data_IF_011056428175
#
_entry.id   IF_011056428175
#
_cell.length_a   1.000
_cell.length_b   1.000
_cell.length_c   1.000
_cell.angle_alpha   90.00
_cell.angle_beta   90.00
_cell.angle_gamma   90.00
#
_symmetry.space_group_name_H-M   'P 1'
#
loop_
_entity.id
_entity.type
_entity.pdbx_description
1 polymer ?
#
# COMPACT_ATOMS: atom_id res chain seq x y z
N UNK A 1 42.37 -16.91 35.84
CA UNK A 1 43.26 -18.26 36.38
C UNK A 1 44.14 -19.20 35.67
N UNK A 2 43.78 -19.37 34.72
CA UNK A 2 44.77 -20.01 33.42
C UNK A 2 46.33 -18.94 33.36
N UNK A 3 45.95 -18.15 33.09
CA UNK A 3 46.83 -16.65 32.93
C UNK A 3 48.00 -16.42 34.44
N UNK A 4 47.42 -16.55 35.55
CA UNK A 4 48.19 -16.98 36.65
C UNK A 4 49.13 -18.08 36.64
N UNK A 5 48.75 -19.14 36.27
CA UNK A 5 49.44 -20.55 36.78
C UNK A 5 50.44 -20.55 35.22
N UNK A 6 50.19 -20.06 33.94
CA UNK A 6 50.86 -19.55 33.12
C UNK A 6 52.14 -19.01 33.85
N UNK A 7 51.83 -17.57 34.39
CA UNK A 7 53.15 -16.70 34.66
C UNK A 7 53.58 -17.25 35.57
N UNK A 8 53.17 -17.86 36.83
CA UNK A 8 53.86 -18.50 37.69
C UNK A 8 54.70 -19.75 37.10
N UNK A 9 54.25 -20.88 36.44
CA UNK A 9 55.20 -21.55 35.39
C UNK A 9 56.75 -20.81 35.11
N UNK A 10 56.36 -19.41 34.30
CA UNK A 10 56.88 -19.10 33.52
C UNK A 10 58.46 -18.56 34.63
N UNK A 11 57.49 -17.67 35.79
CA UNK A 11 58.89 -16.76 36.74
C UNK A 11 58.87 -17.62 37.66
N UNK A 12 58.05 -18.23 38.86
CA UNK A 12 57.97 -18.60 39.88
C UNK A 12 59.27 -20.24 40.29
N UNK A 13 58.52 -20.61 38.81
CA UNK A 13 58.77 -22.13 38.95
C UNK A 13 60.73 -22.34 38.62
N UNK A 14 61.10 -21.45 37.87
CA UNK A 14 62.34 -21.75 37.27
C UNK A 14 63.38 -21.10 38.73
N UNK A 15 62.88 -19.81 39.28
CA UNK A 15 63.46 -19.54 40.38
C UNK A 15 63.85 -20.28 41.46
N UNK A 16 62.58 -20.81 41.73
CA UNK A 16 62.26 -22.15 42.87
C UNK A 16 63.17 -23.44 42.04
N UNK A 17 63.38 -24.10 41.10
CA UNK A 17 64.35 -24.95 40.27
C UNK A 17 65.52 -24.31 40.84
N UNK A 18 66.43 -23.09 40.25
CA UNK A 18 67.45 -22.65 40.48
C UNK A 18 67.96 -22.88 42.23
N UNK A 19 67.10 -22.56 43.00
CA UNK A 19 67.26 -22.48 44.44
C UNK A 19 67.77 -23.84 44.89
N UNK A 20 65.94 -24.39 44.68
CA UNK A 20 66.58 -26.39 44.82
C UNK A 20 67.49 -27.14 44.10
N UNK A 21 68.27 -26.80 43.40
CA UNK A 21 69.20 -27.66 42.55
C UNK A 21 70.35 -26.94 42.47
N UNK A 22 70.47 -25.40 42.38
CA UNK A 22 71.72 -25.14 42.56
C UNK A 22 72.20 -24.50 43.90
N UNK A 23 71.30 -24.20 44.81
CA UNK A 23 71.64 -23.74 45.93
C UNK A 23 71.09 -24.66 47.11
N UNK A 24 71.01 -25.91 46.77
CA UNK A 24 71.09 -27.16 47.28
C UNK A 24 69.71 -26.98 49.05
N UNK A 25 68.68 -26.16 48.84
CA UNK A 25 67.78 -25.75 49.87
C UNK A 25 66.78 -26.54 49.97
N UNK A 26 66.42 -27.03 50.89
CA UNK A 26 65.24 -28.38 50.96
C UNK A 26 63.82 -27.27 51.63
N UNK A 27 63.35 -28.17 50.98
CA UNK A 27 61.61 -28.07 51.23
C UNK A 27 61.38 -28.44 52.81
N UNK A 28 60.38 -27.60 53.41
CA UNK A 28 60.41 -28.01 54.86
C UNK A 28 61.21 -27.83 56.16
N UNK A 29 62.30 -27.42 55.75
CA UNK A 29 63.07 -26.97 56.84
C UNK A 29 63.86 -25.50 56.84
N UNK A 30 64.06 -25.42 55.50
CA UNK A 30 64.65 -24.02 55.16
C UNK A 30 63.98 -23.25 54.48
N UNK A 31 62.85 -23.72 53.06
CA UNK A 31 61.79 -22.83 52.69
C UNK A 31 60.41 -23.35 53.56
N UNK A 32 60.77 -22.11 54.02
CA UNK A 32 59.36 -21.67 55.26
C UNK A 32 58.34 -20.98 54.44
N UNK A 33 56.95 -21.08 54.92
CA UNK A 33 56.00 -19.93 54.19
C UNK A 33 56.48 -18.20 54.12
N UNK A 34 57.51 -17.91 55.36
CA UNK A 34 58.51 -16.86 55.38
C UNK A 34 59.69 -16.43 54.63
N UNK A 35 60.16 -17.08 54.37
CA UNK A 35 61.58 -17.38 53.56
C UNK A 35 60.93 -17.77 51.91
N UNK A 36 59.61 -18.09 51.80
CA UNK A 36 59.47 -18.35 50.40
C UNK A 36 58.70 -16.87 50.04
N UNK A 37 57.89 -16.42 50.75
CA UNK A 37 57.92 -14.60 50.38
C UNK A 37 58.42 -13.76 50.39
N UNK A 38 60.04 -14.20 51.48
CA UNK A 38 61.27 -12.83 51.40
C UNK A 38 62.13 -13.46 50.56
N UNK A 39 62.52 -14.70 49.91
CA UNK A 39 63.34 -15.32 48.92
C UNK A 39 62.36 -15.21 47.60
N UNK A 40 61.51 -15.63 47.28
CA UNK A 40 60.76 -15.57 45.91
C UNK A 40 60.23 -14.07 45.36
N UNK A 41 60.64 -13.21 46.31
CA UNK A 41 59.80 -11.77 45.92
C UNK A 41 59.81 -10.88 44.81
N UNK A 42 60.86 -11.44 44.03
CA UNK A 42 61.25 -11.00 42.98
C UNK A 42 60.64 -11.82 41.52
N UNK A 43 60.45 -13.26 41.86
CA UNK A 43 59.54 -14.28 41.03
C UNK A 43 57.86 -13.85 41.21
N UNK A 44 57.62 -13.68 42.31
CA UNK A 44 56.46 -12.99 42.67
C UNK A 44 55.83 -11.75 41.73
N UNK A 45 56.31 -10.57 42.26
CA UNK A 45 56.43 -9.43 41.47
C UNK A 45 56.69 -9.54 40.11
N UNK A 46 57.43 -10.39 39.55
CA UNK A 46 57.62 -10.08 38.54
C UNK A 46 56.30 -11.12 37.48
N UNK A 47 55.94 -11.95 38.58
CA UNK A 47 54.31 -12.80 38.10
C UNK A 47 53.52 -12.01 37.71
N UNK A 48 53.37 -10.99 38.90
CA UNK A 48 52.23 -9.99 39.03
C UNK A 48 52.28 -9.12 38.11
N UNK A 49 53.83 -8.21 37.52
CA UNK A 49 53.65 -7.12 36.85
C UNK A 49 53.49 -8.27 35.47
N UNK A 50 53.63 -9.77 35.20
CA UNK A 50 53.63 -9.90 34.02
C UNK A 50 52.04 -10.48 33.68
N UNK A 51 51.61 -10.66 34.68
CA UNK A 51 50.11 -11.38 34.71
C UNK A 51 49.04 -9.46 34.28
N UNK A 52 49.46 -8.88 34.89
CA UNK A 52 48.90 -7.70 34.76
C UNK A 52 49.04 -7.07 33.34
N UNK A 53 49.99 -7.37 33.17
CA UNK A 53 49.92 -6.86 31.28
C UNK A 53 49.68 -8.07 30.76
N UNK A 54 49.52 -9.51 30.74
CA UNK A 54 48.42 -10.38 30.04
C UNK A 54 47.05 -9.56 29.98
N UNK A 55 46.76 -9.50 30.60
CA UNK A 55 45.57 -8.98 31.30
C UNK A 55 45.20 -7.77 30.61
N UNK A 56 45.94 -7.01 30.30
CA UNK A 56 45.87 -5.49 30.25
C UNK A 56 46.12 -5.62 28.61
N UNK A 57 46.47 -6.48 28.17
CA UNK A 57 47.00 -6.76 26.41
C UNK A 57 45.78 -7.49 26.02
N UNK A 58 45.22 -8.40 26.63
CA UNK A 58 44.26 -9.43 26.27
C UNK A 58 42.54 -8.11 26.35
N UNK A 59 43.02 -7.34 27.68
CA UNK A 59 41.33 -6.32 27.29
C UNK A 59 41.55 -5.63 26.51
N UNK A 60 42.68 -4.76 25.51
CA UNK A 60 43.09 -4.32 24.86
C UNK A 60 42.71 -4.81 23.86
N UNK A 61 43.03 -6.03 22.95
CA UNK A 61 42.92 -6.65 21.44
C UNK A 61 42.00 -7.26 21.66
N UNK A 62 40.71 -7.64 22.38
CA UNK A 62 39.91 -8.37 22.51
C UNK A 62 38.91 -7.54 23.31
N UNK A 63 38.21 -6.02 22.48
CA UNK A 63 37.07 -5.70 22.38
C UNK A 63 35.62 -6.69 22.64
N UNK A 64 35.18 -6.25 24.10
CA UNK A 64 33.79 -7.51 24.38
C UNK A 64 32.49 -6.38 24.80
N UNK A 65 31.78 -7.19 24.39
CA UNK A 65 30.60 -5.75 24.94
C UNK A 65 29.41 -6.71 25.39
N UNK A 66 28.45 -6.33 26.53
CA UNK A 66 27.53 -6.54 27.06
C UNK A 66 26.27 -6.26 26.25
N UNK A 67 25.99 -5.42 25.62
CA UNK A 67 25.09 -4.88 25.10
C UNK A 67 24.98 -4.91 23.68
N UNK A 68 24.89 -6.19 23.15
CA UNK A 68 24.37 -6.44 21.76
C UNK A 68 22.58 -6.72 21.67
N UNK A 69 22.69 -6.01 20.92
CA UNK A 69 21.44 -6.13 20.86
C UNK A 69 20.73 -6.56 18.76
N UNK A 70 20.30 -7.62 18.52
CA UNK A 70 19.66 -7.78 17.29
C UNK A 70 18.17 -6.69 16.82
N UNK A 71 18.31 -5.67 16.05
CA UNK A 71 17.67 -5.43 15.52
C UNK A 71 17.13 -5.61 14.02
N UNK A 72 16.05 -5.84 13.82
CA UNK A 72 14.89 -5.97 12.75
C UNK A 72 13.71 -5.56 12.75
N UNK A 73 13.73 -5.48 11.36
CA UNK A 73 12.73 -4.43 10.69
C UNK A 73 10.96 -4.87 11.05
N UNK A 74 10.42 -4.16 11.48
CA UNK A 74 8.96 -4.66 12.05
C UNK A 74 8.15 -3.93 11.08
N UNK A 75 7.01 -4.37 10.77
CA UNK A 75 5.77 -3.98 9.79
C UNK A 75 4.44 -3.71 10.65
N UNK A 76 4.19 -2.41 11.08
CA UNK A 76 3.20 -2.35 11.88
C UNK A 76 1.79 -2.71 11.00
N UNK A 77 0.77 -3.89 11.43
CA UNK A 77 -0.64 -3.71 10.54
C UNK A 77 -1.41 -2.42 11.24
N UNK A 78 -1.82 -1.79 10.33
CA UNK A 78 -2.60 -0.50 10.26
C UNK A 78 -3.71 -0.55 9.52
N UNK A 79 -5.67 -0.20 9.98
CA UNK A 79 -6.65 -0.20 9.51
C UNK A 79 -6.54 1.31 8.64
N UNK A 80 -6.96 1.56 7.52
CA UNK A 80 -7.08 2.83 6.78
C UNK A 80 -8.27 2.99 7.22
N UNK A 81 -9.48 2.70 7.63
CA UNK A 81 -10.55 3.32 8.00
C UNK A 81 -10.74 2.91 9.41
N UNK A 82 -11.28 3.42 10.05
CA UNK A 82 -12.02 3.06 11.86
C UNK A 82 -13.44 2.22 10.97
N UNK A 83 -12.80 1.27 11.61
CA UNK A 83 -14.33 0.34 12.20
C UNK A 83 -14.08 -1.12 13.04
N UNK A 84 -15.11 -1.56 12.91
CA UNK A 84 -15.42 -2.80 13.72
C UNK A 84 -15.14 -4.11 13.06
N UNK A 85 -14.42 -4.82 14.02
CA UNK A 85 -13.72 -6.14 13.55
C UNK A 85 -14.96 -7.05 13.52
N UNK A 86 -15.15 -7.57 12.01
CA UNK A 86 -16.00 -8.76 11.71
C UNK A 86 -15.70 -10.08 12.83
N UNK A 87 -14.50 -10.17 11.94
CA UNK A 87 -13.62 -11.75 12.09
C UNK A 87 -11.96 -11.58 11.91
N UNK A 88 -11.75 -12.35 12.76
CA UNK A 88 -10.02 -12.52 12.41
C UNK A 88 -9.89 -14.13 12.01
N UNK A 89 -9.07 -14.52 11.18
CA UNK A 89 -8.53 -15.45 10.35
C UNK A 89 -7.10 -16.32 10.67
N UNK A 90 -6.25 -15.26 11.53
CA UNK A 90 -5.17 -15.85 12.49
C UNK A 90 -4.89 -15.63 13.40
N UNK A 91 -4.25 -16.38 14.49
CA UNK A 91 -3.63 -16.31 15.95
C UNK A 91 -2.93 -15.71 16.06
N UNK A 92 -2.59 -15.67 17.20
CA UNK A 92 -1.11 -15.17 17.80
C UNK A 92 -0.33 -15.82 17.88
N UNK A 93 1.17 -15.00 17.26
CA UNK A 93 2.27 -15.97 16.69
C UNK A 93 2.10 -16.95 15.65
N UNK A 94 1.42 -16.93 14.54
CA UNK A 94 1.49 -17.60 13.51
C UNK A 94 1.79 -17.22 12.41
N UNK A 95 2.29 -18.02 11.44
CA UNK A 95 3.49 -17.43 10.37
C UNK A 95 2.24 -17.32 9.27
N UNK A 96 2.87 -16.23 8.43
CA UNK A 96 1.24 -15.57 7.56
C UNK A 96 2.54 -15.56 6.12
N UNK A 97 1.56 -15.80 5.05
CA UNK A 97 2.41 -15.35 3.88
C UNK A 97 1.33 -13.91 3.35
N UNK A 98 2.42 -13.24 2.40
CA UNK A 98 2.08 -12.08 1.63
C UNK A 98 0.55 -12.21 0.96
N UNK A 99 -0.36 -11.58 1.08
CA UNK A 99 -1.88 -11.29 0.49
C UNK A 99 -2.47 -12.39 1.61
N UNK A 100 -2.31 -12.92 2.65
CA UNK A 100 -3.25 -13.71 3.51
C UNK A 100 -3.99 -12.39 4.02
N UNK A 101 -4.97 -13.40 4.22
CA UNK A 101 -6.22 -12.55 4.65
C UNK A 101 -6.06 -12.28 6.50
N UNK A 102 -5.71 -11.48 7.23
CA UNK A 102 -5.77 -11.50 8.92
C UNK A 102 -6.98 -11.39 9.52
N UNK A 103 -7.67 -10.19 9.10
CA UNK A 103 -8.74 -10.14 9.63
C UNK A 103 -9.78 -9.25 8.72
N UNK A 104 -11.02 -9.09 8.95
CA UNK A 104 -11.83 -8.45 8.51
C UNK A 104 -12.73 -7.72 9.06
N UNK A 105 -13.13 -6.06 8.79
CA UNK A 105 -13.93 -5.26 9.20
C UNK A 105 -15.36 -5.39 8.90
N UNK A 106 -15.98 -5.29 8.78
CA UNK A 106 -17.45 -5.17 9.51
C UNK A 106 -17.77 -4.09 7.56
N UNK A 107 -18.13 -4.66 6.59
CA UNK A 107 -18.33 -4.58 5.33
C UNK A 107 -19.69 -4.22 4.82
N UNK A 108 -20.65 -4.35 5.47
CA UNK A 108 -22.23 -4.11 5.50
C UNK A 108 -22.56 -2.59 4.88
N UNK A 109 -21.76 -1.80 5.77
CA UNK A 109 -22.48 -0.37 5.21
C UNK A 109 -21.59 -0.32 3.58
N UNK A 110 -20.29 -0.67 3.26
CA UNK A 110 -19.29 -0.53 2.15
C UNK A 110 -19.90 -1.06 0.73
N UNK A 111 -20.97 -2.32 1.11
CA UNK A 111 -21.28 -3.45 0.78
C UNK A 111 -22.93 -2.54 0.32
N UNK A 112 -23.39 -2.06 1.18
CA UNK A 112 -24.46 -1.30 0.45
C UNK A 112 -23.92 -0.02 -0.30
N UNK A 113 -22.96 0.82 -0.15
CA UNK A 113 -22.40 1.66 -0.99
C UNK A 113 -22.14 0.84 -2.36
N UNK A 114 -21.31 -0.15 -2.66
CA UNK A 114 -21.18 -0.74 -3.70
C UNK A 114 -22.74 -1.03 -4.72
N UNK A 115 -23.61 -1.80 -3.52
CA UNK A 115 -24.81 -1.74 -4.51
C UNK A 115 -25.52 -0.54 -5.19
N UNK A 116 -25.45 0.66 -4.36
CA UNK A 116 -26.16 2.02 -4.76
C UNK A 116 -25.14 2.24 -5.75
N UNK A 117 -23.98 2.24 -6.09
CA UNK A 117 -22.92 2.59 -6.74
C UNK A 117 -23.21 1.87 -8.49
N UNK A 118 -23.64 0.15 -8.46
CA UNK A 118 -23.73 -0.38 -9.02
C UNK A 118 -25.48 0.24 -9.86
N UNK A 119 -26.33 0.18 -8.74
CA UNK A 119 -27.51 0.52 -9.34
C UNK A 119 -27.82 1.98 -10.32
N UNK A 120 -26.67 2.89 -9.24
CA UNK A 120 -26.47 4.11 -10.55
C UNK A 120 -25.77 3.76 -11.84
N UNK A 121 -24.74 2.86 -12.54
CA UNK A 121 -24.43 2.67 -13.45
C UNK A 121 -25.31 1.96 -14.40
N UNK A 122 -26.03 1.11 -13.50
CA UNK A 122 -27.37 0.82 -14.54
C UNK A 122 -28.45 1.42 -14.92
N UNK A 123 -28.96 2.40 -14.31
CA UNK A 123 -29.70 3.58 -14.74
C UNK A 123 -29.44 4.44 -15.64
N UNK A 124 -28.25 4.55 -15.56
CA UNK A 124 -27.12 5.15 -16.84
C UNK A 124 -27.50 4.33 -18.07
N UNK A 125 -27.25 3.19 -17.69
CA UNK A 125 -27.35 2.48 -19.04
C UNK A 125 -28.67 2.09 -20.00
N UNK A 126 -29.62 2.24 -18.25
CA UNK A 126 -31.23 2.33 -19.25
C UNK A 126 -31.17 3.19 -19.77
N UNK A 127 -30.97 4.45 -19.28
CA UNK A 127 -31.13 6.03 -20.05
C UNK A 127 -30.78 5.88 -21.30
N UNK A 128 -29.18 5.41 -21.52
CA UNK A 128 -28.40 4.88 -23.11
C UNK A 128 -29.53 4.48 -23.96
N UNK A 129 -30.53 3.35 -23.64
CA UNK A 129 -31.52 2.10 -24.13
C UNK A 129 -32.84 3.19 -24.54
N UNK A 130 -32.82 3.85 -23.81
CA UNK A 130 -34.24 4.91 -23.67
C UNK A 130 -33.52 6.06 -24.87
N UNK A 131 -32.41 6.62 -24.84
CA UNK A 131 -31.81 7.45 -25.67
C UNK A 131 -32.12 7.17 -26.96
N UNK A 132 -31.55 6.11 -27.58
CA UNK A 132 -31.29 5.08 -29.01
C UNK A 132 -32.90 5.06 -29.51
N UNK A 133 -33.79 4.45 -28.53
CA UNK A 133 -35.41 4.94 -28.87
C UNK A 133 -35.62 6.34 -29.05
N UNK A 134 -35.51 7.11 -28.31
CA UNK A 134 -35.88 8.57 -29.11
C UNK A 134 -35.08 9.34 -30.21
N UNK A 135 -33.65 8.63 -30.46
CA UNK A 135 -33.09 9.21 -31.70
C UNK A 135 -33.97 8.43 -32.78
N UNK A 136 -34.31 7.24 -32.73
CA UNK A 136 -34.88 6.66 -33.75
C UNK A 136 -36.39 7.50 -34.10
N UNK A 137 -37.17 7.67 -33.09
CA UNK A 137 -38.44 8.44 -33.28
C UNK A 137 -37.67 10.05 -34.10
N UNK A 138 -37.02 10.67 -33.13
CA UNK A 138 -36.69 11.89 -33.79
C UNK A 138 -36.21 11.38 -35.31
N UNK A 139 -35.48 10.45 -36.06
CA UNK A 139 -35.01 10.45 -37.52
C UNK A 139 -36.30 10.22 -38.31
N UNK A 140 -37.13 9.23 -37.42
CA UNK A 140 -38.75 9.12 -38.12
C UNK A 140 -39.78 10.27 -38.35
N UNK A 141 -39.37 11.86 -37.40
CA UNK A 141 -40.03 13.07 -37.39
C UNK A 141 -39.05 13.47 -38.84
N UNK A 142 -38.12 13.23 -38.57
CA UNK A 142 -37.57 14.10 -39.77
C UNK A 142 -37.96 13.43 -41.52
N UNK A 143 -38.29 12.12 -41.57
CA UNK A 143 -38.47 11.78 -42.58
C UNK A 143 -40.13 12.01 -42.84
N UNK A 144 -40.69 12.12 -41.94
CA UNK A 144 -42.41 12.52 -41.80
C UNK A 144 -42.40 14.06 -41.81
N UNK A 145 -40.96 14.73 -41.73
CA UNK A 145 -41.09 16.51 -41.83
C UNK A 145 -40.62 16.56 -44.15
N UNK A 146 -39.82 15.74 -43.77
CA UNK A 146 -39.23 15.81 -45.61
C UNK A 146 -40.55 15.38 -46.35
N UNK A 147 -41.29 13.96 -45.95
CA UNK A 147 -42.16 14.06 -47.16
C UNK A 147 -43.35 15.26 -46.94
N UNK A 148 -43.84 15.85 -46.38
CA UNK A 148 -44.11 16.81 -46.15
C UNK A 148 -44.04 17.95 -47.10
N UNK A 149 -42.48 18.26 -46.61
CA UNK A 149 -42.30 19.42 -47.40
C UNK A 149 -41.96 19.21 -49.18
N UNK A 150 -41.66 18.24 -49.49
CA UNK A 150 -41.80 17.53 -50.62
C UNK A 150 -43.09 17.65 -51.24
N UNK A 151 -44.41 17.09 -50.63
CA UNK A 151 -45.58 17.36 -50.89
C UNK A 151 -45.56 18.69 -51.27
N UNK A 152 -45.34 19.71 -50.11
CA UNK A 152 -45.95 21.26 -50.47
C UNK A 152 -44.98 21.89 -51.49
N UNK A 153 -43.56 21.10 -51.46
CA UNK A 153 -43.29 21.30 -52.87
C UNK A 153 -44.02 21.24 -54.30
N UNK A 154 -44.17 20.36 -54.30
CA UNK A 154 -44.94 19.13 -55.47
C UNK A 154 -46.04 20.59 -55.97
N UNK A 155 -46.48 20.58 -54.89
CA UNK A 155 -47.71 21.54 -54.99
C UNK A 155 -47.79 22.93 -55.20
N UNK A 156 -46.85 23.51 -54.71
CA UNK A 156 -46.12 24.88 -54.92
C UNK A 156 -46.04 24.86 -56.67
N UNK A 157 -45.10 23.48 -57.27
CA UNK A 157 -44.31 23.90 -58.23
C UNK A 157 -45.64 23.74 -59.58
N UNK A 158 -46.78 22.70 -59.22
CA UNK A 158 -47.75 22.54 -59.52
C UNK A 158 -48.74 23.87 -59.94
N UNK A 159 -49.26 24.51 -58.95
CA UNK A 159 -49.63 26.00 -59.24
C UNK A 159 -48.64 27.00 -59.78
N UNK A 160 -47.51 26.99 -59.52
CA UNK A 160 -46.54 28.03 -60.16
C UNK A 160 -46.51 27.55 -61.93
N UNK A 161 -46.78 26.36 -62.31
CA UNK A 161 -46.66 26.07 -63.76
C UNK A 161 -47.94 26.49 -64.05
N UNK A 162 -49.16 26.24 -63.40
CA UNK A 162 -50.50 26.53 -64.13
C UNK A 162 -50.93 27.71 -64.05
N UNK A 163 -50.14 28.63 -63.42
CA UNK A 163 -50.26 30.45 -63.11
C UNK A 163 -49.47 30.81 -64.42
N UNK A 164 -48.20 30.38 -64.50
CA UNK A 164 -47.42 30.24 -66.14
C UNK A 164 -48.11 30.59 -67.50
N UNK A 165 -48.75 29.12 -67.38
CA UNK A 165 -49.72 28.54 -68.09
C UNK A 165 -50.97 29.25 -68.51
N UNK A 166 -51.56 29.44 -67.69
CA UNK A 166 -52.69 30.79 -68.25
C UNK A 166 -52.90 31.44 -66.46
N UNK A 167 -53.00 32.49 -66.80
CA UNK A 167 -52.71 33.55 -65.46
C UNK A 167 -54.02 33.87 -64.81
N UNK A 168 -55.13 33.12 -65.91
CA UNK A 168 -56.38 33.22 -65.14
C UNK A 168 -56.92 32.21 -64.62
N UNK A 169 -56.54 31.51 -64.82
CA UNK A 169 -56.96 30.02 -64.43
C UNK A 169 -56.77 29.91 -62.60
N UNK A 170 -55.91 30.37 -61.86
CA UNK A 170 -55.52 30.66 -60.62
C UNK A 170 -55.22 31.91 -60.01
N UNK A 171 -55.75 32.41 -59.02
CA UNK A 171 -54.94 33.93 -58.71
C UNK A 171 -53.69 33.29 -57.93
N UNK A 172 -52.98 34.78 -57.96
CA UNK A 172 -52.00 34.80 -57.19
C UNK A 172 -51.75 34.74 -56.02
N UNK A 173 -52.52 34.93 -55.02
CA UNK A 173 -52.62 34.75 -53.80
C UNK A 173 -52.47 33.33 -53.76
N UNK A 174 -53.18 32.36 -54.22
CA UNK A 174 -52.70 30.70 -54.26
C UNK A 174 -51.24 30.83 -54.45
N UNK A 175 -50.60 30.89 -55.27
CA UNK A 175 -48.97 30.73 -55.48
C UNK A 175 -48.41 31.41 -54.22
N UNK A 176 -48.62 32.54 -53.70
CA UNK A 176 -48.27 33.02 -52.63
C UNK A 176 -48.36 32.21 -51.29
N UNK A 177 -49.76 31.76 -51.12
CA UNK A 177 -50.35 31.02 -50.09
C UNK A 177 -49.31 29.52 -50.48
N UNK A 178 -49.11 28.96 -51.60
CA UNK A 178 -48.09 27.94 -51.69
C UNK A 178 -46.81 27.93 -51.23
N UNK A 179 -45.80 29.40 -51.69
CA UNK A 179 -44.91 29.52 -51.40
C UNK A 179 -44.19 29.58 -49.31
N UNK A 180 -45.81 30.17 -49.33
CA UNK A 180 -45.48 30.65 -47.71
C UNK A 180 -45.90 28.95 -46.93
N UNK A 181 -46.47 28.44 -47.48
CA UNK A 181 -46.58 26.77 -46.84
C UNK A 181 -45.35 25.87 -47.26
N UNK A 182 -44.76 26.12 -48.16
CA UNK A 182 -43.14 25.70 -47.94
C UNK A 182 -41.91 26.18 -47.01
N UNK A 183 -42.16 27.19 -47.36
CA UNK A 183 -40.97 28.09 -46.02
C UNK A 183 -41.55 27.46 -44.81
N UNK A 184 -42.87 27.24 -44.60
CA UNK A 184 -43.61 26.28 -43.01
C UNK A 184 -43.39 25.03 -43.03
N UNK A 185 -42.97 23.88 -43.74
CA UNK A 185 -42.57 22.71 -44.10
C UNK A 185 -40.88 22.79 -43.87
N UNK A 186 -40.12 23.64 -44.05
CA UNK A 186 -38.84 23.84 -44.32
C UNK A 186 -38.34 24.21 -42.46
N UNK A 187 -39.01 25.11 -42.41
CA UNK A 187 -38.80 25.67 -41.06
C UNK A 187 -39.30 24.39 -40.08
N UNK A 188 -40.32 23.60 -40.23
CA UNK A 188 -40.68 22.44 -39.71
C UNK A 188 -39.37 21.06 -39.44
N UNK A 189 -38.81 21.04 -40.66
CA UNK A 189 -37.77 20.35 -41.34
C UNK A 189 -36.38 20.20 -40.38
N UNK A 190 -36.18 22.21 -40.49
CA UNK A 190 -35.14 22.49 -39.36
C UNK A 190 -35.32 22.31 -38.06
N UNK A 191 -36.56 22.40 -37.63
CA UNK A 191 -37.11 22.48 -36.18
C UNK A 191 -36.86 20.44 -35.49
N UNK A 192 -37.26 19.57 -36.51
CA UNK A 192 -36.94 18.32 -36.23
C UNK A 192 -35.38 17.84 -36.39
N UNK A 193 -34.73 18.59 -37.38
CA UNK A 193 -33.09 18.06 -37.93
C UNK A 193 -32.43 18.83 -35.86
N UNK A 194 -33.25 20.09 -35.65
CA UNK A 194 -32.37 20.38 -34.40
C UNK A 194 -32.82 19.47 -33.09
N UNK A 195 -34.24 18.89 -33.07
CA UNK A 195 -34.43 18.25 -32.02
C UNK A 195 -33.55 16.65 -32.20
N UNK A 196 -33.30 16.03 -33.19
CA UNK A 196 -32.58 15.03 -33.21
C UNK A 196 -31.55 15.07 -32.96
N UNK A 197 -30.65 16.45 -33.21
CA UNK A 197 -29.14 16.51 -32.83
C UNK A 197 -29.24 16.67 -31.35
N UNK A 198 -30.17 17.47 -30.70
CA UNK A 198 -29.99 17.77 -29.04
C UNK A 198 -30.49 16.07 -28.81
N UNK A 199 -30.84 15.50 -28.93
CA UNK A 199 -30.54 13.55 -28.59
C UNK A 199 -29.29 12.91 -28.79
N UNK A 200 -29.10 13.03 -30.27
CA UNK A 200 -27.52 12.82 -30.42
C UNK A 200 -26.54 12.97 -29.40
N UNK A 201 -26.67 14.44 -28.96
CA UNK A 201 -25.45 15.01 -28.43
C UNK A 201 -25.76 14.46 -26.97
N UNK A 202 -26.68 14.34 -26.45
CA UNK A 202 -27.04 13.39 -24.96
C UNK A 202 -26.60 12.08 -25.35
N UNK A 203 -26.74 11.63 -26.11
CA UNK A 203 -26.29 9.86 -26.32
C UNK A 203 -25.02 10.10 -26.70
N UNK A 204 -24.29 10.77 -27.53
CA UNK A 204 -22.51 10.53 -27.75
C UNK A 204 -21.87 11.49 -26.37
N UNK A 205 -22.02 12.52 -26.27
CA UNK A 205 -21.82 13.26 -24.98
C UNK A 205 -21.98 13.24 -23.45
N UNK A 206 -23.27 13.73 -23.47
CA UNK A 206 -23.84 13.46 -22.06
C UNK A 206 -23.73 11.90 -21.47
N UNK A 207 -24.34 11.23 -21.99
CA UNK A 207 -24.70 9.99 -21.16
C UNK A 207 -23.02 8.87 -20.95
N UNK A 208 -22.27 9.10 -22.24
CA UNK A 208 -20.71 8.25 -21.57
C UNK A 208 -20.30 9.30 -20.54
N UNK A 209 -20.45 10.33 -20.62
CA UNK A 209 -19.19 11.23 -19.70
C UNK A 209 -20.10 10.58 -17.75
N UNK A 210 -21.58 10.92 -18.14
CA UNK A 210 -22.14 10.13 -16.81
C UNK A 210 -21.94 8.62 -16.45
N UNK A 211 -21.84 8.24 -17.13
CA UNK A 211 -21.50 6.66 -17.74
C UNK A 211 -20.01 6.26 -16.30
N UNK A 212 -19.15 7.09 -17.49
CA UNK A 212 -17.77 7.40 -16.64
C UNK A 212 -17.48 7.43 -14.94
N UNK A 213 -18.63 8.83 -14.91
CA UNK A 213 -18.64 9.04 -13.74
C UNK A 213 -19.17 8.10 -12.74
N UNK A 214 -20.30 7.43 -13.36
CA UNK A 214 -20.70 6.70 -11.95
C UNK A 214 -19.92 5.09 -12.48
N UNK A 215 -19.33 4.84 -13.38
CA UNK A 215 -18.36 3.81 -12.86
C UNK A 215 -16.88 4.22 -11.98
N UNK A 216 -16.28 5.39 -12.08
CA UNK A 216 -15.60 5.91 -10.81
C UNK A 216 -15.92 5.96 -9.88
N UNK A 217 -17.72 5.81 -9.41
CA UNK A 217 -17.84 5.98 -8.34
C UNK A 217 -17.98 4.54 -8.01
N UNK A 218 -18.59 3.41 -8.42
CA UNK A 218 -18.37 1.96 -8.34
C UNK A 218 -17.02 1.48 -8.27
N UNK A 219 -16.26 2.27 -8.67
CA UNK A 219 -14.49 1.65 -8.43
C UNK A 219 -14.18 2.11 -7.43
N UNK A 220 -14.28 3.52 -6.77
CA UNK A 220 -14.30 4.08 -5.28
C UNK A 220 -15.09 3.41 -4.37
N UNK A 221 -15.97 2.74 -4.37
CA UNK A 221 -16.66 2.04 -3.27
C UNK A 221 -15.96 0.74 -3.27
N UNK A 222 -16.01 0.08 -4.54
CA UNK A 222 -14.95 -1.72 -4.49
C UNK A 222 -14.10 -1.19 -3.80
N UNK A 223 -13.23 -0.64 -4.17
CA UNK A 223 -12.06 -0.19 -3.35
C UNK A 223 -11.79 0.35 -1.98
N UNK A 224 -13.16 0.60 -1.96
CA UNK A 224 -13.29 1.03 0.31
C UNK A 224 -13.52 -0.44 0.63
N UNK A 225 -14.69 -0.95 0.01
CA UNK A 225 -14.81 -2.55 0.22
C UNK A 225 -13.61 -3.32 0.48
N UNK A 226 -13.16 -3.24 -0.37
CA UNK A 226 -11.45 -4.64 -0.66
C UNK A 226 -10.72 -3.69 1.03
N UNK A 227 -10.63 -2.63 0.83
CA UNK A 227 -10.00 -2.50 1.93
C UNK A 227 -10.50 -3.07 3.72
N UNK A 228 -11.71 -3.43 3.40
CA UNK A 228 -12.36 -4.33 4.84
C UNK A 228 -11.56 -5.58 5.04
N UNK A 229 -10.66 -5.86 4.22
CA UNK A 229 -10.31 -7.13 4.63
C UNK A 229 -8.56 -6.73 4.58
N UNK A 230 -7.90 -6.88 5.42
CA UNK A 230 -6.51 -6.41 6.25
C UNK A 230 -5.96 -7.93 5.83
N UNK A 231 -4.72 -7.81 4.88
CA UNK A 231 -3.88 -9.07 3.87
C UNK A 231 -2.77 -8.17 4.52
N UNK A 232 -1.69 -10.01 5.19
CA UNK A 232 -0.23 -9.56 5.17
C UNK A 232 0.50 -8.49 4.16
N UNK A 233 1.35 -8.00 4.37
CA UNK A 233 2.13 -7.01 3.30
C UNK A 233 3.21 -8.26 3.04
N UNK A 234 3.48 -8.86 3.87
CA UNK A 234 5.76 -9.92 3.62
C UNK A 234 4.93 -11.15 4.05
N UNK A 235 5.67 -12.03 3.99
CA UNK A 235 5.94 -13.44 4.79
C UNK A 235 6.75 -12.87 6.14
N UNK A 236 5.88 -13.46 6.96
CA UNK A 236 6.44 -13.33 8.99
C UNK A 236 5.80 -13.83 9.59
N UNK A 237 6.05 -13.35 10.76
CA UNK A 237 5.23 -14.36 11.87
C UNK A 237 5.00 -12.94 12.58
N UNK A 238 3.32 -13.26 12.86
CA UNK A 238 2.41 -12.12 13.44
C UNK A 238 2.59 -12.60 14.92
N UNK A 239 2.88 -11.05 15.58
CA UNK A 239 3.43 -11.24 16.77
C UNK A 239 2.59 -9.73 17.67
N UNK A 240 2.20 -9.70 18.73
CA UNK A 240 0.93 -8.60 19.62
C UNK A 240 -0.56 -8.71 18.65
N UNK A 241 -0.76 -9.72 18.19
CA UNK A 241 -2.37 -9.88 17.63
C UNK A 241 -3.20 -10.07 18.18
N UNK A 242 -4.10 -9.08 19.24
CA UNK A 242 -4.68 -9.80 20.36
C UNK A 242 -6.21 -8.97 20.00
N UNK A 243 -6.50 -9.10 18.48
CA UNK A 243 -7.89 -8.68 17.78
C UNK A 243 -9.26 -9.58 18.06
N UNK A 244 -10.28 -9.54 18.56
CA UNK A 244 -11.06 -10.33 18.97
C UNK A 244 -12.45 -9.82 18.07
N UNK A 245 -13.13 -10.25 17.45
CA UNK A 245 -14.75 -10.12 16.72
C UNK A 245 -15.33 -9.00 17.71
N UNK A 246 -15.88 -7.95 17.33
CA UNK A 246 -16.33 -7.00 18.13
C UNK A 246 -15.51 -5.88 18.30
N UNK A 247 -14.13 -6.41 18.12
CA UNK A 247 -13.49 -4.84 18.48
C UNK A 247 -13.10 -3.72 17.61
N UNK A 248 -13.34 -2.79 17.67
CA UNK A 248 -12.99 -1.27 17.29
C UNK A 248 -11.36 -0.34 17.12
N UNK A 249 -11.10 -0.94 15.58
CA UNK A 249 -10.05 -0.66 15.36
C UNK A 249 -10.18 1.37 14.76
N UNK A 250 -8.93 2.12 15.50
CA UNK A 250 -8.92 2.72 15.03
C UNK A 250 -7.72 3.32 14.63
N UNK A 251 -6.92 4.09 13.27
CA UNK A 251 -5.61 3.75 13.12
C UNK A 251 -4.88 4.78 13.59
N UNK A 252 -5.19 5.77 14.45
CA UNK A 252 -4.29 6.68 15.01
C UNK A 252 -4.21 6.40 16.37
N UNK A 253 -4.88 5.29 16.90
CA UNK A 253 -4.94 5.13 18.51
C UNK A 253 -3.91 3.73 18.67
N UNK A 254 -4.56 2.48 17.81
CA UNK A 254 -4.10 1.31 18.11
C UNK A 254 -4.01 0.52 16.73
N UNK A 255 -2.79 0.16 16.81
CA UNK A 255 -2.16 -0.81 15.67
C UNK A 255 -2.69 -2.13 15.94
N UNK A 256 -3.11 -2.92 14.95
CA UNK A 256 -3.72 -4.47 14.96
C UNK A 256 -3.25 -5.02 15.01
N UNK A 257 -1.41 -5.07 14.53
CA UNK A 257 -0.64 -5.62 15.25
C UNK A 257 0.99 -5.31 14.88
N UNK A 258 1.59 -6.56 15.35
CA UNK A 258 2.98 -5.96 14.09
C UNK A 258 3.74 -7.47 13.43
N UNK A 259 3.58 -7.54 11.91
CA UNK A 259 4.09 -7.90 12.17
C UNK A 259 6.03 -8.42 11.20
N UNK A 260 6.63 -9.51 12.55
CA UNK A 260 8.06 -9.71 11.62
C UNK A 260 8.38 -10.22 10.69
N UNK A 261 8.95 -10.09 9.83
CA UNK A 261 8.95 -9.87 8.52
C UNK A 261 10.32 -11.50 8.31
N UNK A 262 10.17 -12.40 7.55
CA UNK A 262 11.36 -13.90 7.69
C UNK A 262 12.37 -13.10 7.11
N UNK A 263 12.72 -11.67 6.94
CA UNK A 263 13.89 -11.44 6.08
C UNK A 263 15.23 -11.79 6.69
N UNK A 264 16.04 -12.31 5.95
CA UNK A 264 16.99 -12.69 6.77
C UNK A 264 18.13 -11.11 7.48
N UNK A 265 17.91 -10.15 7.36
CA UNK A 265 18.79 -8.98 7.90
C UNK A 265 18.13 -8.88 9.52
N UNK A 266 18.89 -9.11 10.11
CA UNK A 266 18.68 -8.64 11.31
C UNK A 266 20.34 -8.25 11.10
N UNK A 267 20.35 -6.89 11.45
CA UNK A 267 21.35 -5.95 11.88
C UNK A 267 21.60 -5.90 13.43
N UNK A 268 22.65 -6.74 13.80
CA UNK A 268 23.52 -6.57 14.88
C UNK A 268 24.15 -4.94 15.43
N UNK A 269 23.32 -4.74 16.46
CA UNK A 269 24.19 -3.30 16.83
C UNK A 269 24.21 -3.95 18.18
N UNK A 270 26.05 -3.78 18.31
CA UNK A 270 27.01 -3.93 19.26
C UNK A 270 26.99 -2.61 19.94
N UNK A 271 27.10 -2.05 21.46
CA UNK A 271 26.99 -0.79 22.00
C UNK A 271 29.07 -1.43 22.56
N UNK A 272 29.81 -0.64 21.94
CA UNK A 272 31.03 -0.74 22.61
C UNK A 272 31.67 0.41 23.41
N UNK A 273 32.53 0.58 24.15
CA UNK A 273 32.93 1.66 24.81
C UNK A 273 33.84 1.93 23.90
N UNK A 274 34.54 3.80 24.11
CA UNK A 274 34.94 4.87 23.07
C UNK A 274 36.83 4.00 23.36
N UNK A 275 36.82 3.37 24.25
CA UNK A 275 37.98 2.83 24.56
C UNK A 275 38.19 1.71 23.27
N UNK A 276 37.68 0.73 23.42
CA UNK A 276 37.43 -0.10 22.72
C UNK A 276 36.84 -0.06 21.26
N UNK A 277 36.25 1.01 20.68
CA UNK A 277 35.89 1.15 19.52
C UNK A 277 36.94 1.90 18.68
N UNK A 278 38.15 1.93 19.45
CA UNK A 278 39.20 2.64 18.60
C UNK A 278 40.14 1.17 18.18
N UNK A 279 39.75 -0.26 18.49
CA UNK A 279 40.41 -1.05 17.94
C UNK A 279 39.56 -2.28 16.93
N UNK A 280 38.31 -1.58 16.81
CA UNK A 280 37.09 -2.32 16.41
C UNK A 280 37.35 -1.76 14.24
N UNK A 281 37.77 -2.31 13.37
CA UNK A 281 37.56 -1.94 11.84
C UNK A 281 36.29 -2.21 11.42
N UNK A 282 35.52 -1.39 10.65
CA UNK A 282 34.51 -1.73 9.90
C UNK A 282 34.60 -2.82 8.50
#
# INVERSE_FOLDING_TARGET
MLELIFCSILTILPDYLFRRYVQGKRIGHEITFFSVWFELRWGITLCLLLAISLITTVFYFHPSTKAANSVFRTVTIMTEDVGRVAETYVGVNERVKAGQPLFRLESAPKEADVRTAEAGVAQIKAAGVRGRVELAQAEADIARARANLQQTQDERDSRVELFRLNRDAIPKREVEQAQVAVKVDEAALVAAQAARDSVKVRLEVELPTQLATAQSELERAQSLLDRTVITASTDGVLQQFALRPGDILNPMLRPAGILVPDARVAGLVAGFSQIEARVIKP
#
